data_IF_444006659216
#
_entry.id   IF_444006659216
#
_cell.length_a   1.000
_cell.length_b   1.000
_cell.length_c   1.000
_cell.angle_alpha   90.00
_cell.angle_beta   90.00
_cell.angle_gamma   90.00
#
_symmetry.space_group_name_H-M   'P 1'
#
loop_
_entity.id
_entity.type
_entity.pdbx_description
1 polymer ?
#
# COMPACT_ATOMS: atom_id res chain seq x y z
N UNK A 1 8.21 2.14 19.51
CA UNK A 1 7.27 2.33 19.05
C UNK A 1 6.78 2.57 17.45
N UNK A 2 8.40 2.27 17.15
CA UNK A 2 8.26 2.72 15.02
C UNK A 2 8.31 1.35 14.47
N UNK A 3 8.07 -0.03 15.23
CA UNK A 3 7.68 -1.19 14.31
C UNK A 3 6.58 -1.35 13.71
N UNK A 4 5.72 -1.03 14.90
CA UNK A 4 4.44 -1.77 14.34
C UNK A 4 3.62 -0.98 13.12
N UNK A 5 3.60 0.18 12.90
CA UNK A 5 3.29 1.23 11.85
C UNK A 5 3.82 0.15 10.63
N UNK A 6 5.49 0.22 10.52
CA UNK A 6 5.87 -0.43 9.36
C UNK A 6 5.83 -1.81 8.98
N UNK A 7 5.13 -2.71 9.72
CA UNK A 7 4.71 -3.94 9.48
C UNK A 7 3.48 -3.68 8.92
N UNK A 8 2.40 -3.00 9.42
CA UNK A 8 1.23 -2.63 9.20
C UNK A 8 1.25 -2.37 7.22
N UNK A 9 2.31 -1.57 6.89
CA UNK A 9 2.26 -0.82 5.60
C UNK A 9 2.67 -1.92 4.68
N UNK A 10 3.95 -2.93 5.05
CA UNK A 10 4.76 -4.01 4.30
C UNK A 10 3.28 -4.93 4.24
N UNK A 11 2.83 -5.35 5.23
CA UNK A 11 2.21 -6.21 5.58
C UNK A 11 0.95 -6.13 4.53
N UNK A 12 0.02 -5.00 4.28
CA UNK A 12 -0.81 -4.83 3.51
C UNK A 12 -0.12 -4.72 1.88
N UNK A 13 0.76 -4.53 1.82
CA UNK A 13 1.49 -4.88 0.67
C UNK A 13 1.69 -6.08 -0.06
N UNK A 14 2.02 -7.07 0.61
CA UNK A 14 2.25 -8.79 0.92
C UNK A 14 0.76 -9.15 0.46
N UNK A 15 -0.19 -9.28 1.01
CA UNK A 15 -1.55 -9.44 1.54
C UNK A 15 -2.34 -8.70 -0.21
N UNK A 16 -2.19 -7.74 -0.42
CA UNK A 16 -2.75 -7.48 -1.56
C UNK A 16 -2.19 -8.21 -2.77
N UNK A 17 -0.79 -8.86 -3.11
CA UNK A 17 0.02 -9.20 -3.49
C UNK A 17 -0.11 -10.29 -3.89
N UNK A 18 -0.66 -11.38 -2.73
CA UNK A 18 -0.22 -12.70 -2.77
C UNK A 18 -2.14 -12.96 -2.25
N UNK A 19 -2.77 -12.40 -2.47
CA UNK A 19 -4.77 -12.12 -2.58
C UNK A 19 -4.60 -12.56 -3.98
N UNK A 20 -4.15 -12.28 -4.95
CA UNK A 20 -3.87 -12.30 -6.68
C UNK A 20 -3.22 -13.51 -6.99
N UNK A 21 -2.12 -14.04 -6.16
CA UNK A 21 -0.87 -15.01 -6.74
C UNK A 21 -1.59 -16.69 -6.04
N UNK A 22 -2.28 -16.58 -5.14
CA UNK A 22 -3.30 -17.56 -4.47
C UNK A 22 -4.21 -17.80 -4.69
N UNK A 23 -5.11 -18.76 -5.10
CA UNK A 23 -6.59 -19.07 -4.88
C UNK A 23 -7.40 -19.33 -3.67
N UNK A 24 -8.22 -19.57 -3.65
CA UNK A 24 -9.02 -19.60 -1.88
C UNK A 24 -8.50 -19.30 -0.64
N UNK A 25 -8.46 -17.97 -0.76
CA UNK A 25 -8.64 -16.78 -0.27
C UNK A 25 -9.51 -16.60 0.10
N UNK A 26 -10.36 -16.77 1.86
CA UNK A 26 -11.53 -16.29 1.63
C UNK A 26 -11.81 -14.77 2.15
N UNK A 27 -10.92 -13.74 2.88
CA UNK A 27 -10.73 -12.79 3.00
C UNK A 27 -9.40 -12.34 3.35
N UNK A 28 -9.45 -10.71 3.50
CA UNK A 28 -8.05 -10.15 3.15
C UNK A 28 -8.27 -8.83 4.09
N UNK A 29 -7.19 -8.56 5.13
CA UNK A 29 -7.09 -7.10 5.44
C UNK A 29 -6.34 -6.45 6.11
N UNK A 30 -6.55 -5.14 5.01
CA UNK A 30 -5.58 -4.32 4.80
C UNK A 30 -5.57 -2.55 5.85
N UNK A 31 -4.48 -2.81 6.01
CA UNK A 31 -4.76 -1.73 7.26
C UNK A 31 -3.51 -0.93 6.94
N UNK A 32 -4.01 0.11 6.43
CA UNK A 32 -2.75 1.41 6.37
C UNK A 32 -1.77 1.09 4.87
N UNK A 33 -2.91 0.30 4.17
CA UNK A 33 -1.70 -0.75 3.26
C UNK A 33 -0.81 0.21 2.00
N UNK A 34 0.90 0.02 1.77
CA UNK A 34 0.90 0.78 0.63
C UNK A 34 0.28 -0.35 -0.72
N UNK A 35 0.20 0.55 -1.55
CA UNK A 35 -0.95 0.25 -2.66
C UNK A 35 -0.46 0.28 -3.76
N UNK A 36 0.30 1.44 -4.12
CA UNK A 36 1.47 2.57 -5.01
C UNK A 36 2.00 3.19 -4.51
N UNK A 37 3.39 2.67 -4.52
CA UNK A 37 4.63 3.75 -3.80
C UNK A 37 5.11 4.22 -5.02
N UNK A 38 4.31 4.42 -6.25
CA UNK A 38 4.71 5.57 -7.53
C UNK A 38 3.69 6.36 -7.48
N UNK A 39 2.66 6.18 -6.54
CA UNK A 39 1.84 7.60 -6.64
C UNK A 39 1.92 8.55 -5.72
N UNK A 40 1.45 9.73 -5.91
CA UNK A 40 1.42 11.27 -5.39
C UNK A 40 0.30 11.54 -5.02
N UNK A 41 -0.63 10.35 -4.39
CA UNK A 41 -1.56 11.26 -4.25
C UNK A 41 -1.98 12.52 -3.74
N UNK A 42 -3.07 13.10 -3.22
CA UNK A 42 -3.67 14.21 -2.30
C UNK A 42 -3.20 13.96 -1.02
N UNK A 43 -3.66 13.06 -0.25
CA UNK A 43 -3.10 12.63 0.86
C UNK A 43 -1.27 12.49 0.92
N UNK A 44 -1.03 11.78 0.13
CA UNK A 44 0.59 11.86 -0.02
C UNK A 44 1.02 12.87 0.16
N UNK A 45 1.05 14.07 -0.94
CA UNK A 45 1.05 15.73 -1.05
C UNK A 45 0.71 16.43 0.36
N UNK A 46 -0.58 16.18 1.07
CA UNK A 46 -1.21 17.49 2.10
C UNK A 46 0.00 16.60 3.17
N UNK A 47 0.10 15.80 3.97
CA UNK A 47 0.80 14.78 4.64
C UNK A 47 2.16 14.80 4.39
N UNK A 48 2.67 14.72 3.64
CA UNK A 48 4.37 14.66 3.01
C UNK A 48 5.22 15.22 3.84
N UNK A 49 4.64 16.60 4.21
CA UNK A 49 5.99 17.51 5.57
C UNK A 49 5.43 18.04 6.84
N UNK A 50 4.50 16.92 6.96
CA UNK A 50 3.88 16.90 8.29
C UNK A 50 4.84 15.59 8.94
N UNK A 51 4.63 16.46 10.34
CA UNK A 51 5.34 15.26 11.37
C UNK A 51 5.10 14.31 11.67
N UNK A 52 3.73 13.57 10.78
CA UNK A 52 3.68 12.37 11.55
C UNK A 52 4.38 10.79 11.24
N UNK A 53 3.79 9.95 11.40
CA UNK A 53 4.85 8.44 11.66
C UNK A 53 5.25 8.04 10.19
N UNK A 54 4.78 7.99 9.21
CA UNK A 54 5.15 7.78 7.98
C UNK A 54 5.31 9.48 7.19
N UNK A 55 6.65 9.35 6.83
CA UNK A 55 6.96 10.40 5.33
C UNK A 55 7.74 10.14 4.48
N UNK A 56 7.45 10.66 3.06
CA UNK A 56 7.92 10.24 2.24
C UNK A 56 9.59 9.92 1.92
N UNK A 57 10.22 10.71 2.83
CA UNK A 57 11.66 10.13 3.27
C UNK A 57 11.72 8.56 3.23
N UNK A 58 10.97 8.39 4.47
CA UNK A 58 11.09 7.24 5.14
C UNK A 58 10.29 5.95 4.10
N UNK A 59 9.71 6.40 3.46
CA UNK A 59 9.12 5.31 2.46
C UNK A 59 9.97 5.21 1.01
N UNK A 60 10.80 6.56 0.60
CA UNK A 60 12.18 6.37 -0.40
C UNK A 60 12.71 5.54 0.28
N UNK A 61 13.18 5.66 1.80
CA UNK A 61 14.30 5.18 2.09
C UNK A 61 13.87 3.58 2.57
N UNK A 62 12.79 3.19 2.73
CA UNK A 62 12.37 1.72 2.29
C UNK A 62 12.64 0.67 1.07
N UNK A 63 11.99 1.68 0.33
CA UNK A 63 11.83 1.17 -1.39
C UNK A 63 13.17 0.77 -1.73
N UNK A 64 14.52 2.13 -1.34
CA UNK A 64 15.70 1.56 -1.67
C UNK A 64 16.06 0.49 -1.49
N UNK A 65 16.12 0.30 0.01
CA UNK A 65 16.76 -1.22 0.67
C UNK A 65 15.72 -2.26 0.14
N UNK A 66 14.55 -2.26 -0.24
CA UNK A 66 13.62 -3.40 -0.68
C UNK A 66 13.73 -3.56 -1.92
N UNK A 67 14.27 -3.00 -2.28
CA UNK A 67 14.39 -3.03 -4.19
C UNK A 67 15.82 -2.67 -4.89
N UNK A 68 15.90 -4.07 -5.69
CA UNK A 68 17.82 -3.90 -6.07
C UNK A 68 17.28 -2.82 -7.47
N UNK A 69 16.23 -2.93 -8.34
CA UNK A 69 16.04 -2.26 -9.46
C UNK A 69 15.05 -1.32 -9.57
N UNK A 70 15.38 0.09 -9.93
CA UNK A 70 14.51 0.86 -10.01
C UNK A 70 12.31 0.72 -10.40
N UNK A 71 13.02 -0.25 -11.25
CA UNK A 71 11.88 -0.88 -12.64
C UNK A 71 10.79 -1.83 -11.66
N UNK A 72 11.60 -2.35 -10.38
CA UNK A 72 10.86 -3.30 -9.81
C UNK A 72 9.62 -2.64 -9.26
N UNK A 73 9.68 -1.27 -9.37
CA UNK A 73 8.56 -0.61 -8.66
C UNK A 73 7.43 -0.77 -9.45
N UNK A 74 7.50 -0.48 -10.84
CA UNK A 74 6.29 -0.78 -11.32
C UNK A 74 5.36 -1.89 -11.73
N UNK A 75 6.40 -3.13 -11.28
CA UNK A 75 5.89 -4.44 -10.97
C UNK A 75 4.36 -4.26 -10.09
N UNK A 76 3.80 -4.56 -10.65
CA UNK A 76 1.80 -4.69 -10.28
C UNK A 76 2.00 -6.07 -8.81
N UNK A 77 3.11 -6.41 -8.62
CA UNK A 77 3.39 -7.20 -7.16
C UNK A 77 3.56 -6.36 -6.41
N UNK A 78 4.40 -4.98 -6.26
CA UNK A 78 5.07 -4.38 -5.40
C UNK A 78 3.93 -3.22 -5.20
N UNK A 79 2.81 -3.11 -6.72
CA UNK A 79 2.03 -2.01 -6.89
C UNK A 79 0.75 -2.49 -6.55
N UNK A 80 -0.23 -3.18 -6.23
CA UNK A 80 -1.13 -3.70 -6.61
C UNK A 80 -2.29 -2.98 -7.36
N UNK A 81 -2.32 -1.34 -7.06
CA UNK A 81 -3.00 -0.44 -7.00
C UNK A 81 -2.94 -0.31 -9.40
N UNK A 82 -1.49 -1.05 -9.95
CA UNK A 82 -1.14 -0.71 -10.87
C UNK A 82 -2.03 -2.20 -11.75
N UNK A 83 -2.50 -2.81 -10.98
CA UNK A 83 -3.51 -3.87 -11.45
C UNK A 83 -4.64 -3.32 -12.22
N UNK A 84 -5.35 -3.97 -13.32
CA UNK A 84 -6.68 -3.27 -13.79
C UNK A 84 -7.99 -4.07 -13.62
N UNK A 85 -7.64 -4.98 -12.71
CA UNK A 85 -8.74 -5.36 -12.68
C UNK A 85 -8.90 -5.94 -10.91
N UNK A 86 -10.00 -5.99 -10.10
CA UNK A 86 -10.10 -6.36 -9.03
C UNK A 86 -11.14 -7.43 -8.80
N UNK A 87 -11.65 -7.60 -9.53
CA UNK A 87 -12.79 -8.76 -9.41
C UNK A 87 -12.50 -10.14 -8.86
N UNK A 88 -11.63 -10.64 -9.10
CA UNK A 88 -10.65 -11.79 -8.34
C UNK A 88 -10.11 -11.66 -7.04
N UNK A 89 -9.92 -10.61 -6.44
CA UNK A 89 -9.79 -10.60 -5.55
C UNK A 89 -10.71 -10.82 -4.17
N UNK A 90 -10.39 -11.26 -2.90
CA UNK A 90 -11.02 -11.68 -1.75
C UNK A 90 -12.12 -10.70 -1.21
N UNK A 91 -12.87 -11.01 -0.68
CA UNK A 91 -13.63 -9.65 0.67
C UNK A 91 -12.52 -9.04 1.20
N UNK A 92 -12.89 -7.70 1.59
CA UNK A 92 -11.91 -6.95 1.99
C UNK A 92 -11.97 -6.09 3.22
N UNK A 93 -11.49 -6.15 4.13
CA UNK A 93 -11.75 -4.91 4.89
C UNK A 93 -10.49 -4.27 4.76
N UNK A 94 -11.14 -2.85 4.56
CA UNK A 94 -9.73 -2.08 5.26
C UNK A 94 -9.56 -0.91 6.24
N UNK A 95 -8.72 -0.92 6.90
CA UNK A 95 -8.50 0.20 7.96
C UNK A 95 -7.85 0.76 7.39
N UNK A 96 -8.43 2.58 7.27
CA UNK A 96 -7.39 3.87 7.25
C UNK A 96 -6.86 4.82 8.02
N UNK A 97 -5.92 5.35 7.90
CA UNK A 97 -5.83 5.95 9.11
C UNK A 97 -5.87 7.51 8.18
N UNK A 98 -6.62 8.63 8.90
CA UNK A 98 -7.06 9.73 7.90
C UNK A 98 -5.73 10.80 8.00
N UNK A 99 -4.70 10.61 8.91
CA UNK A 99 -3.53 11.17 8.50
C UNK A 99 -2.41 10.70 7.98
N UNK A 100 -3.01 9.92 7.21
CA UNK A 100 -1.40 9.03 5.99
C UNK A 100 -1.37 9.29 5.30
N UNK A 101 -0.15 9.71 4.44
CA UNK A 101 0.09 9.97 3.00
C UNK A 101 -0.42 8.82 2.03
N UNK A 102 -1.18 7.48 2.83
CA UNK A 102 -1.21 6.62 1.84
C UNK A 102 -2.85 6.31 1.90
N UNK A 103 -3.92 7.33 2.73
CA UNK A 103 -4.97 7.38 2.63
C UNK A 103 -5.88 7.05 1.68
N UNK A 104 -5.51 8.03 0.61
CA UNK A 104 -6.00 7.99 -0.74
C UNK A 104 -6.15 7.45 -1.61
N UNK A 105 -4.84 6.00 -1.35
CA UNK A 105 -4.62 5.08 -2.01
C UNK A 105 -5.73 3.65 -1.67
N UNK A 106 -5.38 3.91 -0.12
CA UNK A 106 -6.29 2.72 -0.03
C UNK A 106 -7.84 3.05 0.14
N UNK A 107 -8.57 4.37 -0.08
CA UNK A 107 -9.41 4.42 -0.21
C UNK A 107 -9.96 4.35 -1.51
N UNK A 108 -9.28 4.50 -2.76
CA UNK A 108 -9.12 4.30 -4.12
C UNK A 108 -9.40 2.83 -4.20
N UNK A 109 -8.43 1.97 -3.69
CA UNK A 109 -8.19 0.43 -4.16
C UNK A 109 -9.82 0.14 -3.58
N UNK A 110 -10.45 0.63 -2.36
CA UNK A 110 -11.68 0.70 -2.22
C UNK A 110 -12.75 0.72 -2.74
N UNK A 111 -12.81 1.88 -3.62
CA UNK A 111 -13.89 1.61 -4.56
C UNK A 111 -13.82 1.11 -5.84
N UNK A 112 -12.09 0.21 -6.00
CA UNK A 112 -11.80 -0.58 -7.50
C UNK A 112 -12.39 -1.98 -7.41
N UNK A 113 -12.82 -2.42 -6.05
CA UNK A 113 -13.01 -3.49 -5.49
C UNK A 113 -14.51 -3.57 -5.11
#
# INVERSE_FOLDING_TARGET
VNQTTKIGVAGGMISASLSRLLKGIDFQILIYAALDILDQTPSYKEFANRMYFLTPEFMNWFCIHAYHNSDDRKDPRVSALLNRTFDELPPCLFIVADLDILRDENLRMKKNK
#
